data_IF_434122215704
#
_entry.id   IF_434122215704
#
_cell.length_a   1.000
_cell.length_b   1.000
_cell.length_c   1.000
_cell.angle_alpha   90.00
_cell.angle_beta   90.00
_cell.angle_gamma   90.00
#
_symmetry.space_group_name_H-M   'P 1'
#
loop_
_entity.id
_entity.type
_entity.pdbx_description
1 polymer ?
#
# COMPACT_ATOMS: atom_id res chain seq x y z
N UNK A 1 22.33 -19.03 12.00
CA UNK A 1 21.60 -19.54 11.15
C UNK A 1 21.97 -17.97 9.44
N UNK A 2 22.23 -19.29 8.55
CA UNK A 2 22.66 -18.34 7.72
C UNK A 2 21.78 -19.15 6.61
N UNK A 3 20.71 -17.83 6.01
CA UNK A 3 19.85 -17.69 4.97
C UNK A 3 20.12 -17.03 3.53
N UNK A 4 19.82 -17.70 2.63
CA UNK A 4 19.70 -17.64 1.25
C UNK A 4 18.26 -16.69 0.47
N UNK A 5 18.38 -15.63 0.36
CA UNK A 5 16.99 -15.05 0.03
C UNK A 5 16.56 -14.95 -1.79
N UNK A 6 15.97 -15.52 -2.07
CA UNK A 6 15.89 -15.36 -3.44
C UNK A 6 14.48 -14.36 -3.75
N UNK A 7 14.81 -13.25 -4.88
CA UNK A 7 14.08 -12.63 -4.82
C UNK A 7 14.62 -10.80 -3.98
N UNK A 8 15.11 -11.04 -3.47
CA UNK A 8 15.73 -10.17 -2.28
C UNK A 8 15.44 -9.08 -2.48
N UNK A 9 15.34 -8.00 -3.45
CA UNK A 9 15.92 -6.23 -4.29
C UNK A 9 13.83 -6.45 -4.39
N UNK A 10 13.16 -7.18 -3.88
CA UNK A 10 11.56 -6.97 -3.69
C UNK A 10 11.70 -6.39 -2.51
N UNK A 11 10.58 -5.35 -2.33
CA UNK A 11 10.45 -4.58 -1.43
C UNK A 11 9.79 -5.13 -0.05
N UNK A 12 9.14 -6.14 -0.15
CA UNK A 12 8.84 -7.09 1.33
C UNK A 12 9.69 -8.29 1.52
N UNK A 13 10.59 -8.72 0.18
CA UNK A 13 11.68 -9.52 0.26
C UNK A 13 12.90 -8.90 1.58
N UNK A 14 12.94 -7.49 0.78
CA UNK A 14 14.36 -6.90 1.02
C UNK A 14 14.01 -6.33 2.39
N UNK A 15 13.07 -5.86 3.08
CA UNK A 15 12.68 -5.56 4.46
C UNK A 15 12.81 -6.93 5.06
N UNK A 16 12.15 -7.72 5.05
CA UNK A 16 12.24 -9.00 5.35
C UNK A 16 13.99 -9.22 5.85
N UNK A 17 14.89 -9.33 5.08
CA UNK A 17 16.01 -9.87 4.73
C UNK A 17 17.14 -8.30 6.18
N UNK A 18 16.35 -7.20 5.96
CA UNK A 18 16.76 -6.37 7.03
C UNK A 18 16.23 -6.70 8.30
N UNK A 19 15.13 -7.32 8.75
CA UNK A 19 14.46 -7.40 9.91
C UNK A 19 15.63 -9.13 10.21
N UNK A 20 15.90 -9.79 9.51
CA UNK A 20 16.78 -11.14 9.49
C UNK A 20 17.70 -11.10 10.32
N UNK A 21 18.49 -9.98 9.37
CA UNK A 21 19.85 -9.34 9.85
C UNK A 21 20.20 -8.54 11.09
N UNK A 22 18.92 -7.56 11.69
CA UNK A 22 18.56 -7.01 12.98
C UNK A 22 18.46 -8.03 13.69
N UNK A 23 17.99 -8.84 13.56
CA UNK A 23 17.97 -10.08 14.66
C UNK A 23 19.41 -10.91 14.72
N UNK A 24 20.30 -10.58 14.19
CA UNK A 24 21.51 -11.48 14.15
C UNK A 24 21.47 -12.40 13.11
N UNK A 25 21.06 -12.85 12.43
CA UNK A 25 20.54 -13.66 11.03
C UNK A 25 21.78 -13.32 9.98
N UNK A 26 22.59 -14.23 9.59
CA UNK A 26 23.42 -13.96 8.47
C UNK A 26 22.79 -14.18 7.09
N UNK A 27 22.32 -12.91 6.34
CA UNK A 27 21.89 -12.87 5.22
C UNK A 27 22.55 -12.45 3.84
N UNK A 28 22.29 -13.17 2.85
CA UNK A 28 22.58 -12.60 1.68
C UNK A 28 21.73 -13.24 0.76
N UNK A 29 21.74 -12.93 -0.46
CA UNK A 29 20.52 -13.52 -1.59
C UNK A 29 20.85 -13.30 -3.12
N UNK A 30 19.77 -13.33 -3.96
CA UNK A 30 19.80 -13.06 -5.30
C UNK A 30 18.44 -12.55 -5.79
N UNK A 31 18.80 -11.31 -6.72
CA UNK A 31 17.55 -11.19 -7.52
C UNK A 31 17.83 -10.72 -9.35
N UNK A 32 17.23 -10.80 -10.08
CA UNK A 32 17.33 -10.60 -11.45
C UNK A 32 17.17 -8.95 -11.65
N UNK A 33 16.83 -8.05 -10.66
CA UNK A 33 17.04 -6.84 -10.82
C UNK A 33 17.41 -6.29 -9.75
N UNK A 34 18.59 -5.99 -9.59
CA UNK A 34 19.03 -5.67 -8.63
C UNK A 34 19.55 -3.67 -9.15
N UNK A 35 18.81 -3.11 -8.17
CA UNK A 35 18.66 -1.46 -8.68
C UNK A 35 18.21 -0.46 -7.53
N UNK A 36 18.45 0.60 -7.65
CA UNK A 36 18.20 1.80 -6.59
C UNK A 36 16.43 1.82 -6.26
N UNK A 37 16.32 2.04 -4.88
CA UNK A 37 17.00 1.73 -4.04
C UNK A 37 16.99 0.94 -3.09
N UNK A 38 16.60 -0.88 -3.15
CA UNK A 38 16.74 -1.31 -2.22
C UNK A 38 18.15 -2.16 -2.45
N UNK A 39 19.08 -2.36 -3.07
CA UNK A 39 20.15 -2.09 -3.48
C UNK A 39 20.79 -2.08 -2.90
N UNK A 40 20.79 -0.34 -2.49
CA UNK A 40 21.53 0.33 -1.94
C UNK A 40 20.88 -0.06 -0.33
N UNK A 41 19.83 0.12 0.12
CA UNK A 41 19.94 -0.20 1.66
C UNK A 41 20.04 -1.25 1.96
N UNK A 42 20.25 -2.74 1.19
CA UNK A 42 20.29 -3.81 1.49
C UNK A 42 22.08 -3.65 1.93
N UNK A 43 22.89 -3.06 0.70
CA UNK A 43 24.25 -3.02 1.39
C UNK A 43 24.87 -2.43 2.40
N UNK A 44 23.87 -1.56 2.69
CA UNK A 44 24.23 -0.53 3.96
C UNK A 44 24.22 -1.23 5.15
N UNK A 45 22.82 -2.53 5.10
CA UNK A 45 22.99 -3.13 6.28
C UNK A 45 23.91 -4.60 5.96
N UNK A 46 24.80 -4.22 5.62
CA UNK A 46 25.71 -5.55 5.31
C UNK A 46 25.16 -6.85 4.32
N UNK A 47 24.40 -7.04 3.83
CA UNK A 47 23.33 -8.20 3.13
C UNK A 47 24.36 -8.20 1.41
N UNK A 48 24.86 -8.86 1.53
CA UNK A 48 25.91 -9.60 0.20
C UNK A 48 24.47 -9.72 -1.05
N UNK A 49 24.41 -8.77 -2.13
CA UNK A 49 23.52 -9.77 -3.04
C UNK A 49 24.46 -9.85 -4.39
N UNK A 50 23.88 -10.88 -5.14
CA UNK A 50 24.08 -11.84 -6.21
C UNK A 50 23.27 -10.98 -7.50
N UNK A 51 23.27 -10.45 -8.71
CA UNK A 51 22.94 -10.25 -9.76
C UNK A 51 22.19 -12.23 -10.57
N UNK A 52 21.21 -11.94 -10.55
CA UNK A 52 20.63 -13.07 -11.42
C UNK A 52 20.32 -14.56 -10.27
N UNK A 53 20.08 -15.67 -11.15
CA UNK A 53 19.59 -16.70 -10.72
C UNK A 53 20.71 -17.51 -10.81
N UNK A 54 21.74 -18.01 -10.63
CA UNK A 54 23.26 -18.87 -11.24
C UNK A 54 23.20 -19.68 -10.04
N UNK A 55 22.79 -20.93 -10.52
CA UNK A 55 23.24 -21.82 -8.98
C UNK A 55 24.50 -22.11 -8.36
N UNK A 56 25.81 -21.24 -8.78
CA UNK A 56 27.20 -21.08 -8.75
C UNK A 56 26.85 -19.77 -7.44
N UNK A 57 26.17 -19.18 -7.06
CA UNK A 57 26.40 -18.07 -5.88
C UNK A 57 25.68 -18.94 -4.62
N UNK A 58 25.10 -20.04 -4.91
CA UNK A 58 24.25 -20.71 -3.54
C UNK A 58 25.18 -20.88 -2.48
N UNK A 59 25.20 -20.36 -1.39
CA UNK A 59 26.42 -21.06 -0.37
C UNK A 59 26.33 -22.26 0.45
N UNK A 60 27.21 -23.07 0.11
CA UNK A 60 27.13 -24.23 0.28
C UNK A 60 26.91 -24.84 2.11
N UNK A 61 27.51 -23.60 2.44
CA UNK A 61 26.47 -23.95 4.22
C UNK A 61 25.36 -23.04 4.51
N UNK A 62 24.50 -22.99 3.40
CA UNK A 62 23.28 -22.41 3.95
C UNK A 62 22.64 -23.47 4.56
N UNK A 63 21.83 -22.75 5.87
CA UNK A 63 20.83 -23.48 6.28
C UNK A 63 19.69 -23.60 5.99
N UNK A 64 18.70 -22.58 4.99
CA UNK A 64 17.91 -22.09 4.86
C UNK A 64 17.67 -21.17 3.65
N UNK A 65 16.65 -21.90 2.48
CA UNK A 65 16.18 -20.69 1.11
C UNK A 65 15.08 -20.05 1.42
N UNK A 66 15.03 -18.52 1.61
CA UNK A 66 13.94 -18.33 1.68
C UNK A 66 13.41 -17.74 0.54
N UNK A 67 12.26 -17.90 -0.14
CA UNK A 67 11.56 -17.91 -1.51
C UNK A 67 11.10 -16.78 -1.70
N UNK A 68 10.93 -15.85 -2.44
CA UNK A 68 10.08 -14.66 -2.54
C UNK A 68 8.82 -15.08 -3.88
N UNK A 69 7.57 -14.54 -3.62
CA UNK A 69 6.40 -14.96 -4.39
C UNK A 69 6.34 -14.68 -6.13
N UNK A 70 7.96 -13.88 -6.86
CA UNK A 70 7.83 -13.97 -8.19
C UNK A 70 8.72 -14.92 -8.93
N UNK A 71 9.53 -15.61 -7.75
CA UNK A 71 10.36 -16.92 -8.52
C UNK A 71 9.19 -18.32 -8.89
N UNK A 72 9.26 -18.82 -9.75
CA UNK A 72 8.81 -19.62 -10.05
C UNK A 72 9.45 -20.84 -10.74
N UNK A 73 8.99 -21.76 -10.66
CA UNK A 73 9.13 -23.15 -11.53
C UNK A 73 10.15 -23.19 -13.14
N UNK A 74 11.31 -23.53 -12.75
CA UNK A 74 11.96 -23.08 -14.25
C UNK A 74 13.18 -21.99 -14.09
N UNK A 75 13.01 -21.35 -12.97
CA UNK A 75 14.47 -21.01 -12.28
C UNK A 75 15.58 -21.79 -11.93
N UNK A 76 16.75 -21.14 -12.57
CA UNK A 76 17.71 -22.31 -12.57
C UNK A 76 18.38 -22.35 -10.89
N UNK A 77 17.82 -21.34 -10.01
CA UNK A 77 18.12 -21.82 -8.64
C UNK A 77 17.31 -22.27 -8.10
N UNK A 78 16.15 -22.25 -8.15
CA UNK A 78 14.95 -23.25 -7.62
C UNK A 78 15.00 -24.44 -7.87
N UNK A 79 15.38 -25.04 -9.42
CA UNK A 79 15.63 -26.36 -10.12
C UNK A 79 16.85 -26.57 -9.22
N UNK A 80 17.98 -25.83 -8.89
CA UNK A 80 19.03 -26.47 -7.99
C UNK A 80 18.79 -26.91 -6.71
N UNK A 81 17.58 -26.20 -5.94
CA UNK A 81 17.39 -25.83 -4.60
C UNK A 81 17.07 -27.31 -4.87
N UNK A 82 15.74 -27.91 -5.29
CA UNK A 82 14.70 -28.88 -5.19
C UNK A 82 15.66 -30.14 -5.54
N UNK A 83 16.65 -30.23 -6.90
CA UNK A 83 17.57 -30.97 -7.23
C UNK A 83 18.32 -31.42 -5.83
N UNK A 84 18.95 -30.47 -5.12
CA UNK A 84 19.63 -31.41 -4.05
C UNK A 84 18.85 -31.33 -2.92
N UNK A 85 17.79 -31.41 -2.39
CA UNK A 85 17.18 -31.28 -1.32
C UNK A 85 16.80 -30.58 -0.32
N UNK A 86 17.84 -29.22 -0.74
CA UNK A 86 17.93 -27.89 0.18
C UNK A 86 16.59 -27.44 0.62
N UNK A 87 16.66 -26.99 2.30
CA UNK A 87 15.55 -26.73 2.90
C UNK A 87 15.54 -25.33 2.51
N UNK A 88 13.78 -25.11 1.97
CA UNK A 88 13.18 -24.14 1.62
C UNK A 88 12.08 -23.17 2.40
N UNK A 89 11.74 -22.38 2.30
CA UNK A 89 10.75 -21.74 3.21
C UNK A 89 10.08 -20.36 2.21
N UNK A 90 8.55 -20.28 2.48
CA UNK A 90 8.62 -18.68 1.90
C UNK A 90 8.85 -17.21 2.47
N UNK A 91 8.84 -16.24 2.19
CA UNK A 91 8.97 -14.99 2.69
C UNK A 91 7.97 -15.23 4.02
N UNK A 92 6.60 -14.84 3.84
CA UNK A 92 5.57 -14.73 4.95
C UNK A 92 5.61 -15.91 5.95
N UNK A 93 6.02 -16.92 5.79
CA UNK A 93 6.31 -17.85 6.75
C UNK A 93 7.29 -18.36 7.11
N UNK A 94 8.79 -17.50 6.83
CA UNK A 94 9.85 -17.45 7.07
C UNK A 94 10.03 -16.41 8.37
N UNK A 95 9.06 -15.38 7.80
CA UNK A 95 8.70 -14.03 8.71
C UNK A 95 7.77 -14.51 10.22
N UNK A 96 6.79 -15.08 9.55
CA UNK A 96 5.85 -15.75 11.23
C UNK A 96 6.84 -16.80 11.96
N UNK A 97 7.48 -17.56 11.51
CA UNK A 97 8.06 -18.50 12.64
C UNK A 97 9.20 -18.20 13.43
N UNK A 98 10.56 -17.28 12.82
CA UNK A 98 11.38 -16.51 12.77
C UNK A 98 11.63 -15.41 13.63
N UNK A 99 10.74 -14.08 13.30
CA UNK A 99 10.71 -12.76 13.50
C UNK A 99 9.48 -12.36 14.54
N UNK A 100 8.29 -13.00 13.96
CA UNK A 100 6.69 -12.68 14.63
C UNK A 100 6.31 -13.58 15.98
N UNK A 101 6.94 -14.66 15.79
CA UNK A 101 5.99 -15.74 16.75
C UNK A 101 5.55 -15.51 18.61
N UNK A 102 6.38 -14.60 18.74
CA UNK A 102 6.17 -13.95 20.41
C UNK A 102 5.77 -12.28 20.20
N UNK A 103 5.27 -12.21 19.12
CA UNK A 103 4.80 -10.74 18.86
C UNK A 103 2.86 -10.35 18.84
N UNK A 104 2.78 -9.35 19.02
CA UNK A 104 1.02 -8.95 19.01
C UNK A 104 1.38 -8.39 17.43
N UNK A 105 1.10 -9.28 16.68
CA UNK A 105 0.53 -8.64 15.59
C UNK A 105 -0.37 -7.92 14.66
N UNK A 106 -0.12 -6.63 14.45
CA UNK A 106 -1.16 -5.56 14.00
C UNK A 106 -1.12 -5.77 12.25
N UNK A 107 -2.07 -6.94 11.44
CA UNK A 107 -1.99 -6.34 10.55
C UNK A 107 -3.00 -5.54 9.77
N UNK A 108 -2.75 -4.85 8.75
CA UNK A 108 -3.11 -3.88 8.44
C UNK A 108 -3.43 -4.00 6.54
N UNK A 109 -5.23 -4.59 6.74
CA UNK A 109 -5.64 -5.33 5.27
C UNK A 109 -6.38 -4.15 4.24
N UNK A 110 -6.68 -4.43 3.23
CA UNK A 110 -7.76 -3.81 2.56
C UNK A 110 -7.01 -3.82 1.15
N UNK A 111 -8.16 -3.54 0.22
CA UNK A 111 -7.75 -3.23 -1.27
C UNK A 111 -6.60 -1.69 -1.16
N UNK A 112 -7.02 -1.12 -0.83
CA UNK A 112 -6.40 0.48 -0.86
C UNK A 112 -5.92 0.97 0.94
N UNK A 113 -5.23 1.69 1.02
CA UNK A 113 -5.24 2.64 2.12
C UNK A 113 -3.70 1.89 3.00
N UNK A 114 -3.34 0.33 3.12
CA UNK A 114 -2.73 -0.38 3.73
C UNK A 114 -1.14 0.44 3.95
N UNK A 115 -0.50 0.83 3.66
CA UNK A 115 0.75 1.41 3.79
C UNK A 115 0.38 3.34 4.48
N UNK A 116 -0.44 3.93 4.12
CA UNK A 116 -1.00 4.79 4.79
C UNK A 116 -1.23 4.82 6.00
N UNK A 117 -2.09 3.61 6.26
CA UNK A 117 -2.52 3.36 7.86
C UNK A 117 -1.25 2.62 8.22
N UNK A 118 -0.99 1.85 7.92
CA UNK A 118 1.14 1.34 8.50
C UNK A 118 1.70 2.32 9.04
N UNK A 119 1.67 3.20 8.18
CA UNK A 119 3.03 4.49 8.26
C UNK A 119 2.01 5.25 9.56
N UNK A 120 0.50 5.36 9.72
CA UNK A 120 0.10 6.25 10.62
C UNK A 120 0.45 5.37 11.97
N UNK A 121 -0.18 4.10 11.81
CA UNK A 121 -0.12 3.64 13.62
C UNK A 121 1.45 3.38 14.24
N UNK A 122 2.18 2.77 13.03
CA UNK A 122 3.65 2.99 13.52
C UNK A 122 4.23 4.50 13.94
N UNK A 123 3.69 5.40 13.44
CA UNK A 123 4.52 6.76 13.87
C UNK A 123 3.58 6.98 14.87
N UNK A 124 2.89 7.23 15.18
CA UNK A 124 1.67 7.28 16.57
C UNK A 124 2.43 6.10 17.39
N UNK A 125 2.99 5.10 17.10
CA UNK A 125 3.53 4.38 18.54
C UNK A 125 4.57 4.84 18.59
N UNK A 126 5.39 4.63 18.02
CA UNK A 126 6.92 5.48 18.04
C UNK A 126 6.95 6.78 19.01
N UNK A 127 6.04 7.77 18.43
CA UNK A 127 6.08 9.10 18.93
C UNK A 127 5.60 8.95 20.31
N UNK A 128 4.92 7.98 20.92
CA UNK A 128 4.34 7.62 22.33
C UNK A 128 5.53 7.03 22.59
N UNK A 129 6.65 6.93 22.55
CA UNK A 129 7.52 5.58 22.99
C UNK A 129 7.43 4.11 23.12
N UNK A 130 6.70 4.13 22.04
CA UNK A 130 6.41 2.31 21.92
C UNK A 130 7.62 1.92 20.42
N UNK A 131 8.16 1.37 21.02
CA UNK A 131 9.42 0.81 20.00
C UNK A 131 8.98 -0.76 18.90
N UNK A 132 7.98 -0.36 18.02
CA UNK A 132 7.09 -1.07 17.71
C UNK A 132 8.05 -1.77 16.50
N UNK A 133 8.31 -3.26 16.17
CA UNK A 133 8.52 -3.38 15.00
C UNK A 133 7.81 -2.89 13.75
N UNK A 134 7.71 -3.36 12.21
CA UNK A 134 7.02 -3.16 11.22
C UNK A 134 7.92 -3.36 10.11
N UNK A 135 7.17 -3.52 9.04
CA UNK A 135 7.46 -4.41 7.88
C UNK A 135 6.23 -3.40 6.87
N UNK A 136 6.88 -1.99 6.13
CA UNK A 136 5.60 -1.46 5.41
C UNK A 136 6.54 -1.15 3.76
N UNK A 137 5.76 -1.81 2.44
CA UNK A 137 6.10 -1.62 1.37
C UNK A 137 6.03 0.11 1.20
N UNK A 138 5.86 0.78 1.63
CA UNK A 138 5.96 2.25 0.68
C UNK A 138 6.98 3.21 1.86
N UNK A 139 7.38 4.03 1.94
CA UNK A 139 8.16 4.80 2.35
C UNK A 139 7.25 6.30 2.54
N UNK A 140 7.08 5.71 4.29
CA UNK A 140 6.73 7.11 4.91
C UNK A 140 7.83 8.06 5.26
N UNK A 141 7.16 9.31 4.91
CA UNK A 141 7.87 10.62 5.60
C UNK A 141 8.72 10.80 7.22
N UNK A 142 7.86 10.25 7.45
CA UNK A 142 8.33 10.16 9.10
C UNK A 142 8.88 9.15 9.98
N UNK A 143 9.10 7.92 9.08
CA UNK A 143 10.27 6.88 9.14
C UNK A 143 10.92 6.43 8.55
N UNK A 144 12.20 6.36 9.08
CA UNK A 144 13.42 6.38 8.73
C UNK A 144 13.46 5.13 7.45
N UNK A 145 13.20 4.36 8.31
CA UNK A 145 13.35 2.91 6.97
C UNK A 145 11.70 2.31 6.76
N UNK A 146 11.66 1.15 5.87
CA UNK A 146 10.30 1.02 5.56
C UNK A 146 10.00 -0.64 6.63
N UNK A 147 11.23 -0.67 6.93
CA UNK A 147 11.07 -2.11 8.00
C UNK A 147 12.46 -1.79 9.50
N UNK A 148 11.66 -2.02 10.52
CA UNK A 148 12.68 -2.51 11.99
C UNK A 148 12.01 -3.33 12.99
N UNK A 149 12.76 -4.02 13.53
CA UNK A 149 12.44 -5.40 14.22
C UNK A 149 11.58 -4.52 15.62
N UNK A 150 12.00 -3.40 16.07
CA UNK A 150 11.41 -2.72 17.30
C UNK A 150 12.10 -3.65 18.09
N UNK A 151 11.83 -3.44 19.64
CA UNK A 151 12.13 -3.86 20.60
C UNK A 151 11.04 -4.24 21.20
N UNK A 152 9.86 -3.31 21.46
CA UNK A 152 7.80 -3.67 22.02
C UNK A 152 7.91 -5.22 21.35
N UNK A 153 6.83 -5.74 22.20
CA UNK A 153 5.61 -6.73 21.46
C UNK A 153 4.90 -6.26 20.17
N UNK A 154 4.60 -5.19 19.69
CA UNK A 154 3.81 -4.74 19.00
C UNK A 154 4.99 -5.31 17.44
N UNK A 155 3.65 -5.35 16.34
CA UNK A 155 4.46 -5.69 14.84
C UNK A 155 3.70 -4.86 14.14
N UNK A 156 3.56 -4.23 13.29
CA UNK A 156 2.76 -3.77 12.30
C UNK A 156 3.25 -4.12 10.69
N UNK A 157 2.41 -4.72 10.56
CA UNK A 157 2.70 -5.58 8.71
C UNK A 157 1.47 -5.03 8.28
N UNK A 158 1.98 -4.32 6.87
CA UNK A 158 0.91 -4.19 5.66
C UNK A 158 0.22 -5.98 4.97
N UNK A 159 -0.94 -6.31 5.42
CA UNK A 159 -1.46 -7.41 5.13
C UNK A 159 -2.15 -7.78 3.71
N UNK A 160 -0.75 -8.09 2.71
CA UNK A 160 -1.34 -8.33 1.49
C UNK A 160 -1.88 -9.57 1.40
N UNK A 161 -3.28 -9.47 0.22
CA UNK A 161 -3.70 -10.76 -0.27
C UNK A 161 -3.13 -10.99 -1.47
N UNK A 162 -1.83 -10.90 -2.04
CA UNK A 162 -1.16 -11.55 -2.43
C UNK A 162 -0.64 -13.33 -2.42
N UNK A 163 -0.71 -14.17 -3.06
CA UNK A 163 -0.44 -15.63 -3.23
C UNK A 163 1.12 -15.71 -2.94
N UNK A 164 1.85 -16.16 -1.86
CA UNK A 164 2.86 -16.47 -0.98
C UNK A 164 4.14 -16.77 -1.54
N UNK A 165 3.71 -17.58 -2.61
CA UNK A 165 5.10 -18.40 -3.43
C UNK A 165 4.84 -19.58 -3.99
N UNK A 166 5.03 -19.65 -5.21
CA UNK A 166 5.18 -20.70 -6.10
C UNK A 166 4.76 -22.08 -6.03
N UNK A 167 4.90 -22.47 -4.39
CA UNK A 167 4.26 -23.73 -3.83
C UNK A 167 3.51 -23.38 -2.83
N UNK A 168 2.96 -22.25 -2.48
CA UNK A 168 2.08 -21.74 -2.05
C UNK A 168 1.05 -20.77 -2.33
N UNK A 169 0.05 -21.05 -2.64
CA UNK A 169 -0.96 -20.05 -3.65
C UNK A 169 -2.07 -19.51 -2.22
N UNK A 170 -1.54 -19.95 -1.11
CA UNK A 170 -2.35 -19.01 0.17
C UNK A 170 -1.86 -17.50 0.10
N UNK A 171 -3.07 -16.41 0.63
CA UNK A 171 -2.33 -15.12 0.55
C UNK A 171 -1.16 -14.98 1.56
N UNK A 172 -0.60 -14.30 1.88
CA UNK A 172 0.58 -13.90 2.43
C UNK A 172 0.31 -13.54 3.80
N UNK A 173 -1.35 -12.69 4.10
CA UNK A 173 -1.44 -12.42 5.62
C UNK A 173 -2.00 -13.74 6.56
N UNK A 174 -2.25 -15.06 5.92
CA UNK A 174 -2.52 -16.16 6.18
C UNK A 174 -1.35 -16.57 7.54
N UNK A 175 0.01 -16.17 6.79
CA UNK A 175 1.15 -16.67 7.88
C UNK A 175 1.05 -15.62 9.09
N UNK A 176 0.24 -14.45 8.51
CA UNK A 176 0.85 -13.52 10.01
C UNK A 176 0.62 -13.79 11.86
N UNK A 177 -0.83 -14.51 11.34
CA UNK A 177 -1.56 -15.00 12.83
C UNK A 177 -2.09 -13.62 13.63
N UNK A 178 -2.42 -12.55 13.00
CA UNK A 178 -2.64 -11.19 13.94
C UNK A 178 -3.68 -11.06 15.22
N UNK A 179 -3.35 -10.42 15.83
CA UNK A 179 -3.69 -10.45 17.18
C UNK A 179 -4.75 -8.90 16.84
N UNK A 180 -4.33 -8.00 16.21
CA UNK A 180 -5.33 -7.40 15.97
C UNK A 180 -5.57 -7.10 14.33
N UNK A 181 -6.31 -7.20 13.54
CA UNK A 181 -6.42 -7.07 12.14
C UNK A 181 -7.47 -6.18 11.96
N UNK A 182 -7.04 -4.69 11.12
CA UNK A 182 -8.06 -3.94 10.10
C UNK A 182 -8.44 -4.73 8.74
N UNK A 183 -9.43 -4.41 8.51
CA UNK A 183 -9.96 -4.80 7.07
C UNK A 183 -10.40 -3.19 6.74
N UNK A 184 -9.60 -2.62 6.17
CA UNK A 184 -9.87 -0.78 5.79
C UNK A 184 -10.84 -0.95 4.41
N UNK A 185 -10.86 -1.54 3.37
CA UNK A 185 -12.24 -2.07 2.57
C UNK A 185 -11.72 -3.01 1.71
N UNK A 186 -12.53 -3.65 1.00
CA UNK A 186 -12.72 -5.15 0.06
C UNK A 186 -13.45 -4.63 -1.05
N UNK A 187 -12.48 -4.64 -2.01
CA UNK A 187 -12.98 -4.85 -3.36
C UNK A 187 -12.33 -5.69 -4.21
N UNK A 188 -13.06 -5.88 -5.22
CA UNK A 188 -11.94 -6.73 -6.72
C UNK A 188 -10.68 -5.52 -7.26
N UNK A 189 -9.89 -6.55 -6.93
CA UNK A 189 -8.48 -5.66 -7.58
C UNK A 189 -7.62 -7.12 -7.68
N UNK A 190 -6.78 -7.28 -8.40
CA UNK A 190 -5.55 -8.44 -8.63
C UNK A 190 -6.10 -9.24 -9.55
N UNK A 191 -5.98 -9.07 -10.86
CA UNK A 191 -6.80 -9.80 -11.84
C UNK A 191 -6.21 -10.52 -12.28
N UNK A 192 -5.00 -10.36 -12.19
CA UNK A 192 -3.86 -11.27 -12.32
C UNK A 192 -3.74 -13.04 -11.61
N UNK A 193 -4.19 -12.49 -10.45
CA UNK A 193 -4.10 -14.30 -9.71
C UNK A 193 -5.65 -14.51 -8.89
N UNK A 194 -6.70 -13.20 -9.27
CA UNK A 194 -7.88 -13.26 -8.57
C UNK A 194 -9.23 -13.84 -9.95
N UNK A 195 -9.71 -14.24 -10.01
CA UNK A 195 -10.63 -14.50 -11.14
C UNK A 195 -12.03 -13.80 -11.07
N UNK A 196 -12.56 -13.53 -9.67
CA UNK A 196 -13.86 -12.87 -9.34
C UNK A 196 -13.76 -12.21 -7.46
N UNK A 197 -14.05 -11.31 -6.92
CA UNK A 197 -14.21 -10.71 -6.04
C UNK A 197 -15.09 -12.18 -5.02
N UNK A 198 -15.13 -12.28 -5.34
CA UNK A 198 -15.70 -14.05 -4.08
C UNK A 198 -14.33 -15.36 -3.91
N UNK A 199 -13.05 -15.30 -4.75
CA UNK A 199 -12.18 -15.55 -4.43
C UNK A 199 -11.18 -14.69 -3.67
N UNK A 200 -11.31 -13.38 -3.22
CA UNK A 200 -10.61 -12.33 -2.45
C UNK A 200 -11.43 -12.69 -1.41
N UNK A 201 -12.94 -12.64 -1.16
CA UNK A 201 -13.60 -12.97 0.05
C UNK A 201 -13.14 -14.72 0.75
N UNK A 202 -12.55 -15.26 -0.08
CA UNK A 202 -12.21 -16.88 0.30
C UNK A 202 -11.07 -16.95 1.07
N UNK A 203 -10.18 -15.98 0.47
CA UNK A 203 -8.64 -15.63 1.19
C UNK A 203 -8.69 -14.92 2.70
N UNK A 204 -9.33 -13.80 2.45
CA UNK A 204 -10.06 -12.71 3.73
C UNK A 204 -10.84 -13.75 5.01
N UNK A 205 -11.98 -14.59 3.76
CA UNK A 205 -12.48 -15.72 5.09
C UNK A 205 -11.60 -16.54 6.16
N UNK A 206 -10.50 -17.45 5.44
CA UNK A 206 -8.92 -17.94 6.00
C UNK A 206 -8.59 -17.29 7.14
N UNK A 207 -8.66 -15.99 6.56
CA UNK A 207 -7.70 -15.15 7.63
C UNK A 207 -8.63 -14.99 9.01
N UNK A 208 -9.69 -14.77 8.85
CA UNK A 208 -10.53 -14.53 10.17
C UNK A 208 -10.72 -15.67 10.46
N UNK A 209 -10.75 -17.04 9.86
CA UNK A 209 -10.64 -18.18 10.89
C UNK A 209 -9.40 -18.45 11.25
N UNK A 210 -8.38 -17.65 11.39
CA UNK A 210 -6.89 -17.90 11.93
C UNK A 210 -6.95 -16.79 13.36
N UNK A 211 -7.84 -16.18 13.40
CA UNK A 211 -8.11 -15.09 14.37
C UNK A 211 -8.47 -15.46 15.55
N UNK A 212 -8.18 -15.46 17.17
CA UNK A 212 -8.53 -16.04 17.83
C UNK A 212 -9.98 -15.27 18.56
N UNK A 213 -10.71 -16.00 19.34
CA UNK A 213 -11.44 -14.95 20.32
C UNK A 213 -11.40 -14.08 20.95
N UNK A 214 -9.62 -13.69 21.40
CA UNK A 214 -9.54 -12.45 22.73
C UNK A 214 -8.68 -11.90 20.73
N UNK A 215 -8.75 -12.02 19.99
CA UNK A 215 -8.43 -10.98 18.71
C UNK A 215 -9.31 -9.93 18.64
N UNK A 216 -8.76 -9.20 17.88
CA UNK A 216 -9.87 -7.60 17.48
C UNK A 216 -9.77 -7.90 15.95
N UNK A 217 -11.05 -7.24 15.15
CA UNK A 217 -11.09 -7.15 14.18
C UNK A 217 -11.77 -5.71 14.05
N UNK A 218 -11.35 -4.86 13.41
CA UNK A 218 -11.37 -3.32 12.90
C UNK A 218 -12.18 -2.71 11.48
N UNK A 219 -13.56 -2.87 11.45
CA UNK A 219 -13.28 -2.39 10.27
C UNK A 219 -14.90 -1.66 9.44
N UNK A 220 -15.05 -1.24 8.75
CA UNK A 220 -16.03 0.02 8.50
C UNK A 220 -17.18 -0.93 8.20
N UNK A 221 -18.24 -0.57 9.10
CA UNK A 221 -19.22 -0.89 9.20
C UNK A 221 -20.18 -0.95 7.60
N UNK A 222 -19.77 0.18 6.68
CA UNK A 222 -20.57 0.44 5.89
C UNK A 222 -20.31 -0.72 4.58
N UNK A 223 -18.87 -1.25 4.45
CA UNK A 223 -18.37 -2.00 3.44
C UNK A 223 -19.02 -3.89 3.89
N UNK A 224 -20.02 -3.69 2.84
CA UNK A 224 -21.06 -4.75 2.52
C UNK A 224 -20.08 -6.09 1.94
N UNK A 225 -19.32 -5.77 1.53
CA UNK A 225 -18.07 -6.81 0.77
C UNK A 225 -17.43 -7.92 2.47
N UNK A 226 -17.00 -6.57 3.24
CA UNK A 226 -16.43 -7.50 4.59
C UNK A 226 -17.36 -7.81 5.21
N UNK A 227 -18.79 -7.40 5.77
CA UNK A 227 -20.05 -8.11 6.29
C UNK A 227 -20.09 -9.55 5.70
N UNK A 228 -19.96 -9.37 4.35
CA UNK A 228 -20.36 -10.86 3.88
C UNK A 228 -19.01 -11.95 4.08
N UNK A 229 -17.77 -11.70 3.96
CA UNK A 229 -16.77 -12.27 4.72
C UNK A 229 -17.08 -12.45 6.73
N UNK A 230 -17.81 -12.09 6.98
CA UNK A 230 -17.66 -12.22 8.43
C UNK A 230 -19.02 -13.17 8.87
N UNK A 231 -19.84 -12.99 7.45
CA UNK A 231 -20.79 -14.33 7.24
C UNK A 231 -20.69 -15.52 7.43
N UNK A 232 -18.99 -15.44 6.22
CA UNK A 232 -18.81 -16.99 6.51
C UNK A 232 -18.20 -17.77 7.42
N UNK A 233 -18.28 -17.14 8.63
CA UNK A 233 -17.74 -17.74 9.95
C UNK A 233 -16.72 -15.82 10.31
N UNK A 234 -16.73 -15.85 11.91
CA UNK A 234 -16.27 -15.03 12.86
C UNK A 234 -16.55 -15.13 14.00
N UNK A 235 -15.44 -15.47 14.95
CA UNK A 235 -15.16 -15.57 15.97
C UNK A 235 -14.32 -14.65 17.03
N UNK A 236 -13.69 -13.89 16.79
CA UNK A 236 -13.12 -12.94 17.20
C UNK A 236 -13.78 -11.54 17.60
N UNK A 237 -13.05 -10.56 18.95
CA UNK A 237 -13.92 -9.46 18.78
C UNK A 237 -14.14 -8.55 17.82
N UNK A 238 -15.36 -7.93 17.33
CA UNK A 238 -15.26 -6.70 16.61
C UNK A 238 -15.42 -5.04 17.09
N UNK A 239 -14.81 -4.21 16.36
CA UNK A 239 -14.18 -2.92 16.39
C UNK A 239 -14.76 -2.04 14.81
N UNK A 240 -16.18 -2.33 14.89
CA UNK A 240 -16.56 -1.17 13.40
C UNK A 240 -16.95 0.28 13.58
N UNK A 241 -16.52 0.66 12.52
CA UNK A 241 -16.13 2.30 13.06
C UNK A 241 -17.27 2.52 11.22
N UNK A 242 -17.80 4.28 11.10
CA UNK A 242 -18.14 4.59 10.30
C UNK A 242 -17.67 5.54 10.10
N UNK A 243 -17.87 6.38 8.60
CA UNK A 243 -17.49 7.32 8.09
C UNK A 243 -18.86 8.34 7.50
N UNK A 244 -19.95 7.17 7.19
CA UNK A 244 -20.97 7.72 6.68
C UNK A 244 -22.47 7.61 7.86
N UNK A 245 -22.17 7.51 8.63
CA UNK A 245 -23.21 7.29 10.08
C UNK A 245 -22.47 8.05 11.33
N UNK A 246 -23.83 8.65 11.94
CA UNK A 246 -23.26 9.24 13.37
C UNK A 246 -23.23 8.25 14.72
N UNK A 247 -23.27 6.77 14.70
CA UNK A 247 -23.81 5.92 15.58
C UNK A 247 -21.92 5.16 15.51
N UNK A 248 -22.08 4.82 17.05
CA UNK A 248 -20.94 3.83 17.39
C UNK A 248 -19.22 5.03 17.32
N UNK A 249 -17.99 4.74 16.52
CA UNK A 249 -17.27 5.18 16.60
C UNK A 249 -17.50 5.82 14.96
N UNK A 250 -17.12 6.66 14.77
CA UNK A 250 -17.44 7.87 13.62
C UNK A 250 -16.57 8.98 13.51
N UNK A 251 -16.13 9.43 12.32
CA UNK A 251 -15.70 10.90 11.83
C UNK A 251 -16.53 11.42 11.39
N UNK A 252 -16.62 12.95 11.84
CA UNK A 252 -17.48 14.06 10.98
C UNK A 252 -16.20 15.09 10.77
N UNK A 253 -16.38 15.10 8.99
CA UNK A 253 -15.78 16.57 8.91
C UNK A 253 -15.94 17.55 8.75
N UNK A 254 -14.70 18.70 9.14
CA UNK A 254 -15.04 19.95 9.56
C UNK A 254 -14.92 20.85 8.22
N UNK A 255 -14.11 20.76 7.27
CA UNK A 255 -13.48 21.17 6.08
C UNK A 255 -14.06 19.86 4.99
N UNK A 256 -14.32 20.81 4.20
CA UNK A 256 -14.71 19.80 3.50
C UNK A 256 -13.81 19.25 1.97
N UNK A 257 -12.33 19.38 2.17
CA UNK A 257 -11.72 18.23 1.83
C UNK A 257 -11.18 17.12 3.02
N UNK A 258 -11.38 17.44 4.04
CA UNK A 258 -11.35 16.27 5.31
C UNK A 258 -10.11 16.60 5.80
N UNK A 259 -9.60 17.86 5.44
CA UNK A 259 -8.02 18.22 5.95
C UNK A 259 -8.30 18.56 7.10
N UNK A 260 -9.43 18.73 8.19
CA UNK A 260 -9.85 18.50 9.60
C UNK A 260 -11.27 17.99 9.61
N UNK A 261 -10.97 17.15 10.86
CA UNK A 261 -12.26 16.17 10.93
C UNK A 261 -12.50 15.69 12.62
N UNK A 262 -13.22 15.33 13.41
CA UNK A 262 -13.80 15.16 14.39
C UNK A 262 -14.13 13.63 14.56
N UNK A 263 -13.45 13.09 15.42
CA UNK A 263 -13.96 11.52 16.03
C UNK A 263 -14.82 11.68 17.43
N UNK A 264 -15.85 10.86 16.83
CA UNK A 264 -16.92 10.42 18.07
C UNK A 264 -16.81 9.39 18.14
N UNK A 265 -17.38 8.67 19.65
CA UNK A 265 -17.86 7.36 19.69
C UNK A 265 -19.06 7.78 20.38
N UNK A 266 -19.96 7.15 19.67
CA UNK A 266 -21.74 7.91 19.75
C UNK A 266 -21.57 9.52 19.26
N UNK A 267 -22.57 10.03 20.81
CA UNK A 267 -22.70 11.96 20.45
C UNK A 267 -21.39 11.71 21.30
N UNK A 268 -20.33 11.52 21.43
CA UNK A 268 -19.14 12.27 22.70
C UNK A 268 -18.12 12.25 21.65
N UNK A 269 -17.70 13.49 21.35
CA UNK A 269 -16.55 13.47 20.93
C UNK A 269 -14.89 13.40 21.29
N UNK A 270 -13.97 12.38 20.81
CA UNK A 270 -13.26 11.84 21.33
C UNK A 270 -11.24 12.63 21.00
N UNK A 271 -11.80 13.15 20.10
CA UNK A 271 -10.48 13.50 19.57
C UNK A 271 -10.57 14.76 18.38
N UNK A 272 -9.77 15.35 18.13
CA UNK A 272 -9.70 16.54 16.46
C UNK A 272 -8.71 16.08 15.96
N UNK A 273 -8.87 16.13 14.86
CA UNK A 273 -7.30 15.68 13.63
C UNK A 273 -7.18 17.06 12.82
N UNK A 274 -6.13 17.45 12.37
CA UNK A 274 -5.49 18.28 11.54
C UNK A 274 -4.89 18.22 11.20
N UNK A 275 -4.71 18.05 9.58
CA UNK A 275 -2.94 17.60 8.97
C UNK A 275 -3.18 18.11 7.51
N UNK A 276 -2.37 17.84 7.00
CA UNK A 276 -2.15 18.16 5.37
C UNK A 276 -3.12 16.93 4.10
N UNK A 277 -2.94 16.21 4.61
CA UNK A 277 -3.86 15.01 3.89
C UNK A 277 -5.43 15.01 3.74
N UNK A 278 -5.53 14.92 2.33
CA UNK A 278 -6.85 15.57 2.25
C UNK A 278 -8.22 14.27 0.88
N UNK A 279 -8.66 14.69 1.37
CA UNK A 279 -10.14 13.49 0.83
C UNK A 279 -10.91 12.48 1.85
N UNK A 280 -11.88 11.80 1.49
CA UNK A 280 -12.67 10.89 2.26
C UNK A 280 -11.81 9.65 2.71
N UNK A 281 -11.09 9.18 1.74
CA UNK A 281 -9.83 8.03 2.29
C UNK A 281 -9.09 8.04 2.99
N UNK A 282 -8.51 9.29 2.94
CA UNK A 282 -7.53 10.32 3.73
C UNK A 282 -8.72 10.05 5.74
N UNK A 283 -9.30 10.95 5.60
CA UNK A 283 -10.25 10.26 6.93
C UNK A 283 -10.33 9.50 7.33
N UNK A 284 -11.18 8.37 6.41
CA UNK A 284 -10.92 6.88 6.50
C UNK A 284 -9.66 6.44 7.31
N UNK A 285 -8.86 6.07 6.54
CA UNK A 285 -7.29 6.19 7.22
C UNK A 285 -7.13 6.76 8.51
N UNK A 286 -7.60 8.04 8.72
CA UNK A 286 -7.09 8.54 9.93
C UNK A 286 -7.95 7.97 11.04
N UNK A 287 -9.57 7.91 10.69
CA UNK A 287 -10.37 6.78 12.03
C UNK A 287 -9.64 6.00 11.85
N UNK A 288 -9.49 4.99 11.04
CA UNK A 288 -8.93 3.74 11.13
C UNK A 288 -7.69 3.28 12.28
N UNK A 289 -6.37 4.42 11.51
CA UNK A 289 -5.32 4.00 12.76
C UNK A 289 -5.34 4.82 14.12
N UNK A 290 -6.52 5.52 13.99
CA UNK A 290 -6.70 6.23 15.25
C UNK A 290 -7.35 4.60 16.28
N UNK A 291 -8.42 3.90 16.08
CA UNK A 291 -9.11 2.84 16.46
C UNK A 291 -8.00 1.87 16.81
N UNK A 292 -7.16 1.54 15.80
CA UNK A 292 -6.09 0.46 15.96
C UNK A 292 -5.25 0.81 17.07
N UNK A 293 -4.36 1.97 17.52
CA UNK A 293 -3.70 2.89 18.24
C UNK A 293 -4.86 2.67 19.46
N UNK A 294 -6.27 3.37 19.47
CA UNK A 294 -7.14 3.16 20.97
C UNK A 294 -7.42 1.59 21.37
N UNK A 295 -7.39 0.82 20.40
CA UNK A 295 -6.88 -0.93 20.58
C UNK A 295 -5.79 -1.24 21.25
N UNK A 296 -4.63 -0.62 20.72
CA UNK A 296 -3.83 -1.07 21.64
C UNK A 296 -3.12 -0.41 22.78
N UNK A 297 -4.10 0.59 23.38
CA UNK A 297 -4.04 1.04 24.54
C UNK A 297 -3.58 2.47 25.23
N UNK A 298 -3.21 2.85 23.56
CA UNK A 298 -2.63 4.54 23.60
C UNK A 298 -4.00 5.80 23.99
N UNK A 299 -3.87 6.99 24.93
CA UNK A 299 -4.72 7.85 24.94
C UNK A 299 -4.82 8.44 23.51
N UNK A 300 -6.57 8.99 23.62
CA UNK A 300 -7.28 9.63 22.70
C UNK A 300 -6.67 10.93 22.53
N UNK A 301 -5.77 11.88 23.23
CA UNK A 301 -5.22 12.80 22.87
C UNK A 301 -4.02 12.97 22.16
N UNK A 302 -2.65 12.01 22.34
CA UNK A 302 -1.69 11.27 22.08
C UNK A 302 -1.81 10.97 20.66
N UNK A 303 -3.13 10.02 20.21
CA UNK A 303 -3.01 9.30 19.10
C UNK A 303 -3.19 10.33 17.85
N UNK A 304 -4.27 11.59 18.57
CA UNK A 304 -4.50 12.57 17.66
C UNK A 304 -3.41 13.40 17.81
N UNK A 305 -2.66 14.20 18.31
CA UNK A 305 -1.30 14.84 18.27
C UNK A 305 -0.15 14.41 17.20
N UNK A 306 -0.02 13.03 17.34
CA UNK A 306 0.78 12.34 16.71
C UNK A 306 0.09 12.13 14.34
N UNK A 307 -1.27 12.10 14.66
CA UNK A 307 -1.91 11.86 13.96
C UNK A 307 -1.98 13.10 13.00
N UNK A 308 -1.85 14.30 13.43
CA UNK A 308 -1.99 15.77 13.42
C UNK A 308 -0.49 15.96 12.75
N UNK A 309 0.37 15.60 13.33
CA UNK A 309 1.60 15.73 12.47
C UNK A 309 1.77 15.18 11.78
N UNK A 310 1.19 13.55 10.95
CA UNK A 310 1.81 13.17 9.68
C UNK A 310 2.07 13.53 8.65
N UNK A 311 2.94 13.27 8.25
CA UNK A 311 3.56 14.26 6.76
C UNK A 311 3.61 13.51 5.60
N UNK A 312 2.88 12.16 5.29
CA UNK A 312 2.24 11.68 5.00
C UNK A 312 3.48 10.55 4.12
N UNK A 313 2.70 9.66 3.22
CA UNK A 313 3.29 8.75 2.23
C UNK A 313 3.98 9.47 0.87
N UNK A 314 5.44 9.23 0.99
CA UNK A 314 6.05 9.36 -0.83
C UNK A 314 4.98 8.47 -1.80
N UNK A 315 4.38 9.07 -2.51
CA UNK A 315 3.73 8.64 -3.74
C UNK A 315 2.01 9.00 -3.29
N UNK A 316 1.92 9.43 -2.26
CA UNK A 316 0.56 9.68 -1.89
C UNK A 316 0.06 11.07 -1.76
N UNK A 317 -0.96 11.92 -2.54
CA UNK A 317 -0.76 12.76 -2.73
C UNK A 317 0.43 13.98 -2.56
N UNK A 318 1.70 13.44 -3.31
CA UNK A 318 2.94 14.10 -2.96
C UNK A 318 2.98 14.91 -3.79
N UNK A 319 3.12 16.06 -3.01
CA UNK A 319 3.72 17.62 -3.67
C UNK A 319 5.08 17.25 -4.31
N UNK A 320 5.57 17.12 -5.51
CA UNK A 320 6.54 17.23 -5.79
C UNK A 320 7.79 18.32 -6.44
N UNK A 321 6.62 19.19 -6.92
CA UNK A 321 7.15 20.60 -7.18
C UNK A 321 6.10 21.28 -7.34
N UNK A 322 6.19 22.84 -7.17
CA UNK A 322 5.53 24.58 -7.29
C UNK A 322 6.39 25.17 -7.74
N UNK A 323 6.11 25.46 -8.67
CA UNK A 323 6.80 26.70 -9.65
C UNK A 323 5.63 26.97 -10.31
N UNK A 324 6.00 28.25 -10.82
CA UNK A 324 5.16 29.33 -11.88
C UNK A 324 3.68 29.21 -12.03
N UNK A 325 3.69 29.11 -10.43
CA UNK A 325 2.08 28.53 -10.01
C UNK A 325 1.11 27.56 -10.56
N UNK A 326 2.23 26.47 -10.84
CA UNK A 326 1.55 25.28 -11.24
C UNK A 326 2.26 24.28 -10.24
N UNK A 327 1.41 23.20 -9.92
CA UNK A 327 1.91 22.40 -8.46
C UNK A 327 1.78 21.01 -9.00
N UNK A 328 2.63 20.32 -8.90
CA UNK A 328 3.07 18.92 -9.43
C UNK A 328 2.71 18.20 -8.32
N UNK A 329 1.72 16.89 -8.74
CA UNK A 329 1.49 15.69 -7.63
C UNK A 329 1.99 14.29 -8.03
N UNK A 330 2.68 13.50 -7.60
CA UNK A 330 2.38 12.38 -7.57
C UNK A 330 1.68 11.17 -6.84
N UNK A 331 0.57 10.24 -7.41
CA UNK A 331 -0.07 9.36 -6.74
C UNK A 331 -0.05 8.25 -7.32
N UNK A 332 0.11 7.42 -6.05
CA UNK A 332 -0.09 5.57 -6.53
C UNK A 332 -1.70 5.02 -6.93
N UNK A 333 -2.24 5.90 -7.04
CA UNK A 333 -3.62 5.64 -7.48
C UNK A 333 -3.95 4.85 -8.92
N UNK A 334 -4.24 3.90 -9.10
CA UNK A 334 -4.42 3.14 -10.08
C UNK A 334 -5.73 1.94 -10.41
N UNK A 335 -7.00 2.56 -8.87
CA UNK A 335 -7.90 1.38 -9.17
C UNK A 335 -8.97 2.56 -8.98
N UNK A 336 -10.38 2.69 -10.20
CA UNK A 336 -11.21 3.85 -10.06
C UNK A 336 -11.73 4.62 -8.93
N UNK A 337 -11.88 3.38 -7.45
CA UNK A 337 -11.89 3.81 -6.43
C UNK A 337 -11.29 5.22 -6.11
N UNK A 338 -9.86 4.73 -6.52
CA UNK A 338 -8.75 5.41 -4.93
C UNK A 338 -8.37 6.79 -6.15
N UNK A 339 -8.39 6.58 -7.47
CA UNK A 339 -8.25 7.60 -8.07
C UNK A 339 -9.39 8.73 -8.01
N UNK A 340 -11.09 7.88 -8.07
CA UNK A 340 -11.98 9.07 -7.60
C UNK A 340 -11.64 9.88 -6.73
N UNK A 341 -11.25 8.94 -5.24
CA UNK A 341 -11.10 10.03 -3.88
C UNK A 341 -9.97 10.93 -3.94
N UNK A 342 -9.25 10.14 -4.42
CA UNK A 342 -7.90 11.30 -5.00
C UNK A 342 -8.16 12.75 -5.70
N UNK A 343 -8.80 12.55 -6.53
CA UNK A 343 -8.93 13.56 -7.60
C UNK A 343 -10.79 14.57 -6.60
N UNK A 344 -11.37 13.90 -6.27
CA UNK A 344 -12.10 14.89 -5.39
C UNK A 344 -11.80 15.45 -4.28
N UNK A 345 -10.78 14.89 -3.37
CA UNK A 345 -10.12 15.55 -2.57
C UNK A 345 -9.08 16.70 -3.19
N UNK A 346 -8.65 16.65 -4.32
CA UNK A 346 -8.51 17.61 -4.95
C UNK A 346 -8.93 18.48 -5.23
N UNK A 347 -10.10 18.11 -6.03
CA UNK A 347 -10.81 19.70 -6.13
C UNK A 347 -11.53 19.73 -5.26
N UNK A 348 -12.12 19.24 -4.37
CA UNK A 348 -12.53 19.82 -2.58
C UNK A 348 -11.54 21.24 -2.07
N UNK A 349 -10.00 20.66 -2.02
CA UNK A 349 -9.02 21.54 -1.58
C UNK A 349 -8.79 22.92 -2.69
N UNK A 350 -8.71 22.88 -3.75
CA UNK A 350 -8.59 23.61 -4.45
C UNK A 350 -9.55 24.68 -5.58
N UNK A 351 -10.76 24.04 -5.40
CA UNK A 351 -12.04 24.79 -5.75
C UNK A 351 -12.51 24.70 -7.21
N UNK A 352 -12.32 26.29 -7.91
CA UNK A 352 -12.40 26.15 -9.68
C UNK A 352 -10.65 26.37 -9.92
N UNK A 353 -9.63 25.75 -9.01
CA UNK A 353 -8.35 26.44 -9.66
C UNK A 353 -8.34 25.21 -10.46
N UNK A 354 -7.46 24.97 -11.97
CA UNK A 354 -7.55 23.89 -12.96
C UNK A 354 -6.84 22.48 -12.38
N UNK A 355 -7.33 20.85 -12.65
CA UNK A 355 -6.69 19.91 -12.45
C UNK A 355 -6.45 19.25 -14.09
N UNK A 356 -5.20 19.07 -14.13
CA UNK A 356 -4.61 18.68 -15.40
C UNK A 356 -4.22 16.45 -14.69
N UNK A 357 -4.83 16.12 -15.33
CA UNK A 357 -4.75 14.52 -14.49
C UNK A 357 -4.15 13.67 -15.42
N UNK A 358 -2.66 13.08 -15.32
CA UNK A 358 -2.14 12.20 -16.06
C UNK A 358 -2.55 10.83 -15.38
N UNK A 359 -2.63 10.14 -16.06
CA UNK A 359 -3.44 8.78 -15.90
C UNK A 359 -2.49 7.84 -16.52
N UNK A 360 -1.64 6.94 -16.12
CA UNK A 360 -1.09 5.44 -16.52
C UNK A 360 -1.64 4.32 -16.16
N UNK A 361 -2.31 3.66 -17.45
CA UNK A 361 -3.06 2.39 -17.28
C UNK A 361 -1.75 1.15 -17.55
N UNK A 362 -1.29 0.60 -16.25
CA UNK A 362 -0.54 -0.27 -16.38
C UNK A 362 -0.77 -1.23 -15.55
N UNK A 363 -1.12 -1.20 -14.15
CA UNK A 363 -1.68 -2.34 -13.08
C UNK A 363 -2.44 -3.62 -14.43
N UNK A 364 -2.29 -4.79 -13.90
CA UNK A 364 -2.78 -5.85 -14.83
C UNK A 364 -4.01 -5.62 -14.66
N UNK A 365 -5.00 -5.27 -13.87
CA UNK A 365 -6.40 -5.05 -13.50
C UNK A 365 -7.11 -3.85 -14.52
N UNK A 366 -6.21 -2.88 -14.67
CA UNK A 366 -6.45 -2.08 -15.56
C UNK A 366 -5.96 -2.09 -17.37
N UNK A 367 -5.56 -2.77 -17.28
CA UNK A 367 -5.30 -3.55 -18.31
C UNK A 367 -5.68 -4.43 -19.45
N UNK A 368 -6.18 -5.52 -18.22
CA UNK A 368 -7.26 -6.42 -18.54
C UNK A 368 -8.62 -5.67 -19.34
N UNK A 369 -9.03 -4.13 -19.05
CA UNK A 369 -10.27 -3.89 -19.44
C UNK A 369 -11.56 -3.89 -18.16
N UNK A 370 -11.10 -4.25 -17.44
CA UNK A 370 -11.96 -4.88 -16.19
C UNK A 370 -12.63 -3.45 -15.52
N UNK A 371 -11.83 -2.13 -15.42
CA UNK A 371 -11.96 -1.11 -14.72
C UNK A 371 -12.97 0.09 -16.00
N UNK A 372 -12.95 -0.78 -17.17
CA UNK A 372 -12.84 0.53 -18.45
C UNK A 372 -13.77 1.24 -18.18
N UNK A 373 -15.58 0.66 -17.45
CA UNK A 373 -16.55 1.71 -17.84
C UNK A 373 -16.41 2.73 -16.76
N UNK A 374 -16.06 2.29 -15.67
CA UNK A 374 -15.41 3.02 -14.29
C UNK A 374 -14.36 4.09 -14.44
N UNK A 375 -13.76 4.31 -15.59
CA UNK A 375 -12.76 5.07 -15.14
C UNK A 375 -13.38 6.31 -15.64
N UNK A 376 -14.39 7.12 -16.44
CA UNK A 376 -14.80 7.99 -17.26
C UNK A 376 -15.03 8.99 -15.34
N UNK A 377 -16.38 7.84 -15.18
CA UNK A 377 -16.49 8.34 -14.02
C UNK A 377 -15.34 8.83 -12.22
N UNK A 378 -14.60 7.86 -12.32
CA UNK A 378 -13.82 8.38 -11.54
C UNK A 378 -12.46 9.29 -12.03
N UNK A 379 -12.09 9.54 -13.08
CA UNK A 379 -11.54 11.06 -13.88
C UNK A 379 -12.72 12.32 -13.75
N UNK A 380 -13.45 12.69 -13.68
CA UNK A 380 -14.86 13.45 -13.80
C UNK A 380 -14.60 14.85 -13.03
N UNK A 381 -13.59 14.59 -11.72
CA UNK A 381 -13.44 15.71 -10.88
C UNK A 381 -12.22 16.48 -11.66
N UNK A 382 -11.51 15.83 -12.29
CA UNK A 382 -10.62 16.45 -13.12
C UNK A 382 -10.75 17.78 -14.64
N UNK A 383 -10.23 18.78 -14.87
CA UNK A 383 -10.82 19.31 -15.83
C UNK A 383 -10.42 18.61 -17.12
N UNK A 384 -9.12 18.09 -17.51
CA UNK A 384 -8.51 17.50 -18.85
C UNK A 384 -7.95 16.33 -17.97
N UNK A 385 -7.52 15.00 -18.83
CA UNK A 385 -6.97 13.58 -18.48
C UNK A 385 -6.67 13.65 -19.57
N UNK A 386 -5.11 12.97 -18.92
CA UNK A 386 -4.48 12.25 -20.27
C UNK A 386 -4.13 10.96 -19.86
N UNK A 387 -4.65 10.57 -20.57
CA UNK A 387 -4.73 8.71 -20.28
C UNK A 387 -3.35 8.04 -20.91
N UNK A 388 -2.73 6.97 -20.58
CA UNK A 388 -1.43 6.69 -21.23
C UNK A 388 -1.76 5.06 -21.24
N UNK A 389 -2.21 4.35 -22.48
CA UNK A 389 -2.27 3.21 -22.01
C UNK A 389 -1.33 2.44 -23.60
N UNK A 390 -0.98 1.29 -23.47
CA UNK A 390 0.07 0.59 -25.07
C UNK A 390 -1.10 0.16 -25.51
N UNK A 391 -2.34 -0.20 -25.28
CA UNK A 391 -3.73 -0.62 -25.92
C UNK A 391 -4.37 0.45 -26.25
N UNK A 392 -4.22 0.69 -27.50
CA UNK A 392 -5.07 1.94 -28.74
C UNK A 392 -6.79 1.84 -28.56
N UNK A 393 -6.99 0.11 -28.52
CA UNK A 393 -8.29 0.23 -28.65
C UNK A 393 -8.81 0.75 -27.52
N UNK A 394 -8.51 0.57 -25.93
CA UNK A 394 -8.96 0.98 -24.65
C UNK A 394 -8.82 2.21 -24.80
N UNK A 395 -7.37 3.00 -25.12
CA UNK A 395 -7.94 4.61 -25.44
C UNK A 395 -8.87 4.74 -25.58
N UNK A 396 -9.04 4.78 -27.45
CA UNK A 396 -10.14 5.14 -28.19
C UNK A 396 -11.58 4.83 -27.55
N UNK A 397 -12.24 3.93 -26.81
CA UNK A 397 -13.00 3.78 -26.14
C UNK A 397 -13.25 4.82 -25.12
N UNK A 398 -12.05 4.60 -24.15
CA UNK A 398 -12.69 5.71 -22.85
C UNK A 398 -12.97 7.59 -23.52
N UNK A 399 -11.43 7.82 -24.72
CA UNK A 399 -11.76 8.87 -25.32
C UNK A 399 -13.60 9.08 -26.00
N UNK A 400 -14.10 7.96 -26.42
CA UNK A 400 -15.39 8.29 -26.80
C UNK A 400 -16.63 8.50 -25.28
N UNK A 401 -16.12 7.90 -24.39
CA UNK A 401 -16.94 8.51 -23.36
C UNK A 401 -16.76 9.46 -22.51
N UNK A 402 -16.01 10.57 -22.52
CA UNK A 402 -15.81 11.80 -21.92
C UNK A 402 -15.08 12.65 -22.65
N UNK A 403 -15.45 14.21 -22.65
CA UNK A 403 -14.91 15.08 -23.26
C UNK A 403 -13.62 15.78 -22.99
N UNK A 404 -13.04 15.06 -21.60
CA UNK A 404 -12.35 15.73 -21.04
C UNK A 404 -11.18 14.58 -20.89
N UNK A 405 -11.33 13.80 -21.73
CA UNK A 405 -10.28 12.55 -21.92
C UNK A 405 -9.48 12.70 -22.88
N UNK A 406 -8.25 12.37 -23.13
CA UNK A 406 -7.44 12.48 -24.23
C UNK A 406 -6.74 11.73 -24.14
N UNK A 407 -5.80 11.03 -25.78
CA UNK A 407 -5.29 9.78 -25.36
C UNK A 407 -3.60 10.72 -25.40
N UNK A 408 -2.60 9.78 -24.65
CA UNK A 408 -1.45 10.01 -24.84
C UNK A 408 -0.66 8.66 -24.95
N UNK A 409 -0.29 8.06 -26.57
CA UNK A 409 1.19 6.94 -26.36
C UNK A 409 2.16 7.18 -25.83
N UNK A 410 2.57 8.20 -25.29
CA UNK A 410 4.20 8.48 -24.56
C UNK A 410 4.03 9.78 -23.57
N UNK A 411 4.98 9.29 -22.94
CA UNK A 411 5.36 10.91 -21.78
C UNK A 411 5.95 12.07 -22.60
N UNK A 412 6.56 11.58 -23.88
CA UNK A 412 7.15 12.32 -24.66
C UNK A 412 6.24 13.30 -25.59
N UNK A 413 4.86 12.40 -25.98
CA UNK A 413 3.69 13.48 -26.80
C UNK A 413 3.37 14.30 -25.77
N UNK A 414 2.97 13.54 -24.11
CA UNK A 414 2.72 14.65 -23.51
C UNK A 414 3.34 16.04 -23.43
N UNK A 415 4.47 15.71 -23.55
CA UNK A 415 5.56 16.68 -23.21
C UNK A 415 5.58 17.82 -23.72
N UNK A 416 5.02 17.48 -25.04
CA UNK A 416 5.21 18.21 -26.49
C UNK A 416 3.53 19.35 -25.92
N UNK A 417 2.31 18.50 -25.77
CA UNK A 417 1.06 19.00 -25.84
C UNK A 417 1.21 20.17 -24.61
N UNK A 418 1.93 19.68 -23.27
CA UNK A 418 1.77 20.77 -21.95
C UNK A 418 2.54 21.77 -22.38
N UNK A 419 3.56 22.30 -23.70
CA UNK A 419 4.41 23.67 -23.54
C UNK A 419 2.41 24.60 -24.96
N UNK A 420 1.53 24.14 -24.79
CA UNK A 420 0.34 24.50 -25.58
C UNK A 420 -0.43 24.73 -24.89
N UNK A 421 0.01 24.14 -23.54
CA UNK A 421 -1.41 24.62 -21.74
C UNK A 421 -1.34 25.59 -21.68
N UNK A 422 -2.54 26.25 -21.09
CA UNK A 422 -2.60 27.44 -20.27
C UNK A 422 -2.70 26.77 -18.65
N UNK A 423 -1.41 27.13 -18.36
CA UNK A 423 -1.06 26.29 -17.00
C UNK A 423 -1.06 27.30 -15.48
N UNK A 424 -1.39 28.45 -15.60
CA UNK A 424 -1.71 29.24 -14.65
C UNK A 424 -2.73 28.80 -13.39
N UNK A 425 -2.28 29.06 -12.35
CA UNK A 425 -3.13 27.99 -11.02
C UNK A 425 -3.46 26.81 -11.32
N UNK A 426 -2.49 26.23 -11.89
CA UNK A 426 -3.01 24.84 -12.29
C UNK A 426 -2.25 23.65 -11.69
N UNK A 427 -3.07 22.51 -11.34
CA UNK A 427 -2.50 21.33 -10.25
C UNK A 427 -2.49 20.17 -11.38
N UNK A 428 -1.26 19.81 -11.50
CA UNK A 428 -0.73 18.46 -12.24
C UNK A 428 -0.49 17.66 -11.45
N UNK A 429 -1.57 16.11 -11.54
CA UNK A 429 -1.65 15.04 -11.10
C UNK A 429 -0.99 14.13 -11.93
N UNK A 430 -0.20 13.42 -11.26
CA UNK A 430 0.56 12.17 -11.97
C UNK A 430 -0.45 10.88 -11.51
N UNK A 431 -0.98 9.70 -12.20
CA UNK A 431 -1.66 8.86 -11.32
C UNK A 431 -0.73 7.31 -12.08
N UNK A 432 0.39 7.01 -11.04
CA UNK A 432 0.39 5.64 -11.94
C UNK A 432 1.33 4.45 -10.20
N UNK A 433 0.90 3.23 -10.76
CA UNK A 433 1.78 2.45 -9.67
C UNK A 433 3.14 2.28 -10.26
N UNK A 434 3.81 2.52 -11.28
CA UNK A 434 5.05 2.46 -11.43
C UNK A 434 5.68 3.74 -11.88
N UNK A 435 6.88 3.84 -12.22
CA UNK A 435 7.71 5.18 -12.38
C UNK A 435 7.26 6.38 -12.93
N UNK A 436 6.58 5.89 -13.80
CA UNK A 436 5.90 6.66 -15.14
C UNK A 436 7.15 7.08 -15.62
N UNK A 437 7.35 6.73 -16.06
CA UNK A 437 8.89 7.14 -16.99
C UNK A 437 9.54 8.51 -16.59
N UNK A 438 10.07 9.16 -15.25
CA UNK A 438 10.39 10.04 -14.95
C UNK A 438 9.10 11.08 -15.01
N UNK A 439 8.28 11.30 -15.84
CA UNK A 439 7.43 11.84 -15.81
C UNK A 439 7.31 13.50 -14.96
N UNK A 440 7.50 13.35 -14.12
CA UNK A 440 7.38 14.62 -12.88
C UNK A 440 8.69 15.36 -12.97
N UNK A 441 9.76 14.88 -13.27
CA UNK A 441 10.69 15.59 -13.30
C UNK A 441 11.00 16.65 -14.26
N UNK A 442 10.86 15.75 -15.77
CA UNK A 442 10.24 16.13 -17.15
C UNK A 442 9.30 17.37 -17.05
N UNK A 443 8.35 17.36 -16.12
CA UNK A 443 7.66 18.32 -16.29
C UNK A 443 7.66 19.84 -15.58
N UNK A 444 8.44 19.38 -14.10
CA UNK A 444 9.41 20.68 -13.57
C UNK A 444 10.59 20.75 -14.04
N UNK A 445 11.22 20.36 -14.91
CA UNK A 445 11.75 21.12 -15.96
C UNK A 445 11.37 21.65 -16.93
N UNK A 446 10.41 21.63 -17.53
CA UNK A 446 9.39 22.24 -18.67
C UNK A 446 9.04 23.37 -18.30
N UNK A 447 8.21 24.11 -17.15
CA UNK A 447 7.70 24.46 -16.35
C UNK A 447 7.87 25.61 -15.76
#
# INVERSE_FOLDING_TARGET
MKIYVLGICGTFMGGLAQLAAEKGIKVSGCDENVYPPMDQVLLSNGIAIDEGYNPKNLPKDVDLVVVGNVIARGNPMIEEILNKGIDFISGPEFLSKYLLAKRHVVAISGTHGKTSVSSMVTKVLLDNGVDCGYLIAGRAKDLEATASLGTHEFFIIEADEYDTAFFDKRSKFIHYHPKTLLINNLEFDHADIFSSLSDIKKQFHHLLRLMSSTSTLIFPEHNINIKNVMKMGFYSQSLPFNTKFTRGWHAKKVTADSSKFDIYKDNKKKASISWSSIGEHSLQNGLASYLVCKSLGLKSKDIAESLSEFKGVTRRMDLVGDKSSVKVYDDFAHHPTAIKYTLEGLRKKVGSEKIICLLEMRSNTMLSGYHDKKIPKAVASADQVFIFSKDKKQISTLESESNNIEACSTTQEFLRKLSSLELENTHLICLSNGSFDGIHQAILERI
#
